data_IF_629785069347
#
_entry.id   IF_629785069347
#
_cell.length_a   1.000
_cell.length_b   1.000
_cell.length_c   1.000
_cell.angle_alpha   90.00
_cell.angle_beta   90.00
_cell.angle_gamma   90.00
#
_symmetry.space_group_name_H-M   'P 1'
#
loop_
_entity.id
_entity.type
_entity.pdbx_description
1 polymer ?
#
# COMPACT_ATOMS: atom_id res chain seq x y z
N UNK A 1 -22.10 20.75 -11.34
CA UNK A 1 -22.21 20.59 -10.06
C UNK A 1 -22.74 21.50 -9.11
N UNK A 2 -23.45 21.05 -8.64
CA UNK A 2 -24.74 22.38 -7.69
C UNK A 2 -23.88 22.70 -6.26
N UNK A 3 -23.62 24.05 -6.07
CA UNK A 3 -23.48 24.25 -4.64
C UNK A 3 -24.41 23.93 -4.07
N UNK A 4 -24.64 23.55 -2.68
CA UNK A 4 -25.55 23.40 -1.59
C UNK A 4 -26.27 24.47 -1.15
N UNK A 5 -27.48 24.75 -0.94
CA UNK A 5 -28.35 25.88 -0.39
C UNK A 5 -27.20 26.86 0.41
N UNK A 6 -26.99 25.50 1.69
CA UNK A 6 -26.24 26.19 3.16
C UNK A 6 -24.61 26.78 2.33
N UNK A 7 -24.06 26.30 1.31
CA UNK A 7 -22.66 27.15 0.71
C UNK A 7 -22.84 28.44 0.40
N UNK A 8 -24.66 28.65 -0.66
CA UNK A 8 -24.72 29.96 -1.40
C UNK A 8 -24.52 30.47 -0.90
N UNK A 9 -25.77 30.56 0.95
CA UNK A 9 -25.80 31.02 1.97
C UNK A 9 -24.98 32.26 2.43
N UNK A 10 -24.01 31.79 2.98
CA UNK A 10 -22.42 31.63 3.31
C UNK A 10 -21.22 33.04 2.45
N UNK A 11 -21.62 32.16 1.25
CA UNK A 11 -20.75 33.10 0.29
C UNK A 11 -21.81 35.00 -0.25
N UNK A 12 -22.91 34.56 0.00
CA UNK A 12 -23.79 35.54 -0.32
C UNK A 12 -23.08 36.60 1.15
N UNK A 13 -23.12 36.30 2.74
CA UNK A 13 -23.34 36.69 3.42
C UNK A 13 -21.80 37.41 3.83
N UNK A 14 -20.78 36.57 3.17
CA UNK A 14 -19.00 37.24 3.16
C UNK A 14 -19.17 38.47 2.09
N UNK A 15 -20.01 37.95 0.61
CA UNK A 15 -19.99 39.24 -0.02
C UNK A 15 -20.67 40.58 0.36
N UNK A 16 -21.14 40.51 1.49
CA UNK A 16 -22.35 41.74 1.87
C UNK A 16 -21.64 42.22 3.37
N UNK A 17 -20.04 41.80 3.69
CA UNK A 17 -19.03 42.22 4.09
C UNK A 17 -19.44 41.52 5.79
N UNK A 18 -20.28 40.47 6.08
CA UNK A 18 -20.47 40.08 7.04
C UNK A 18 -19.87 38.96 7.69
N UNK A 19 -19.61 38.99 8.84
CA UNK A 19 -18.51 38.17 9.50
C UNK A 19 -18.99 36.60 8.86
N UNK A 20 -17.38 35.76 8.48
CA UNK A 20 -18.24 34.52 7.71
C UNK A 20 -18.15 33.53 8.96
N UNK A 21 -19.32 32.41 8.65
CA UNK A 21 -19.74 31.59 9.81
C UNK A 21 -18.69 30.63 9.72
N UNK A 22 -17.68 30.26 9.05
CA UNK A 22 -16.91 29.53 8.86
C UNK A 22 -15.68 30.01 10.27
N UNK A 23 -15.71 31.35 10.48
CA UNK A 23 -14.35 31.85 11.65
C UNK A 23 -15.39 31.36 12.68
N UNK A 24 -16.65 31.41 13.09
CA UNK A 24 -17.25 30.77 14.28
C UNK A 24 -17.46 29.57 14.53
N UNK A 25 -16.87 28.20 13.77
CA UNK A 25 -17.06 27.07 13.95
C UNK A 25 -15.93 26.67 15.05
N UNK A 26 -16.61 26.13 15.92
CA UNK A 26 -16.06 25.25 16.89
C UNK A 26 -14.92 24.08 16.07
N UNK A 27 -13.95 24.21 16.92
CA UNK A 27 -12.59 23.39 16.64
C UNK A 27 -12.79 22.00 16.23
N UNK A 28 -14.11 21.70 17.22
CA UNK A 28 -14.15 20.08 16.92
C UNK A 28 -14.52 19.69 15.58
N UNK A 29 -15.51 20.58 14.67
CA UNK A 29 -15.83 20.42 13.74
C UNK A 29 -14.87 20.41 12.77
N UNK A 30 -13.51 20.06 13.28
CA UNK A 30 -12.90 20.23 12.18
C UNK A 30 -11.85 18.81 12.69
N UNK A 31 -12.02 18.03 14.15
CA UNK A 31 -11.86 17.16 14.52
C UNK A 31 -12.76 15.79 14.10
N UNK A 32 -11.97 14.21 13.76
CA UNK A 32 -12.52 13.30 14.05
C UNK A 32 -13.20 12.93 15.23
N UNK A 33 -14.12 13.14 15.48
CA UNK A 33 -14.60 13.00 17.10
C UNK A 33 -15.29 11.27 16.75
N UNK A 34 -15.17 10.58 16.17
CA UNK A 34 -15.85 9.32 15.85
C UNK A 34 -15.24 8.13 16.77
N UNK A 35 -15.78 7.43 17.20
CA UNK A 35 -14.81 6.03 18.33
C UNK A 35 -14.49 5.27 17.71
N UNK A 36 -13.06 5.20 17.70
CA UNK A 36 -12.45 4.41 16.85
C UNK A 36 -12.78 2.44 17.09
N UNK A 37 -12.71 2.15 15.91
CA UNK A 37 -13.66 0.36 15.85
C UNK A 37 -12.07 -0.56 15.16
N UNK A 38 -12.17 -1.75 15.98
CA UNK A 38 -11.02 -2.64 15.64
C UNK A 38 -11.54 -3.37 14.20
N UNK A 39 -10.39 -3.99 13.84
CA UNK A 39 -11.02 -4.86 13.15
C UNK A 39 -12.44 -5.81 13.00
N UNK A 40 -13.13 -6.43 12.03
CA UNK A 40 -13.96 -7.64 12.36
C UNK A 40 -13.36 -8.63 11.70
N UNK A 41 -13.92 -10.03 12.33
CA UNK A 41 -13.38 -11.09 12.10
C UNK A 41 -12.98 -11.52 10.51
N UNK A 42 -14.33 -10.91 9.65
CA UNK A 42 -14.18 -10.76 8.10
C UNK A 42 -12.76 -10.32 7.55
N UNK A 43 -12.66 -8.58 8.54
CA UNK A 43 -11.76 -8.21 7.86
C UNK A 43 -10.00 -8.48 8.37
N UNK A 44 -10.40 -9.48 9.44
CA UNK A 44 -8.89 -9.86 9.66
C UNK A 44 -8.78 -11.45 8.55
N UNK A 45 -9.43 -12.13 8.41
CA UNK A 45 -9.56 -13.68 7.91
C UNK A 45 -8.78 -13.13 5.91
N UNK A 46 -9.26 -11.95 5.68
CA UNK A 46 -9.50 -11.88 4.21
C UNK A 46 -8.41 -10.53 4.07
N UNK A 47 -7.39 -10.58 4.87
CA UNK A 47 -6.12 -9.34 5.23
C UNK A 47 -4.81 -10.35 4.54
N UNK A 48 -4.33 -9.99 3.08
CA UNK A 48 -3.24 -10.13 3.12
C UNK A 48 -1.90 -8.91 3.51
N UNK A 49 -2.22 -9.75 4.85
CA UNK A 49 -0.87 -8.60 5.76
C UNK A 49 0.45 -8.77 5.11
N UNK A 50 1.13 -10.03 5.13
CA UNK A 50 2.65 -10.52 4.39
C UNK A 50 2.00 -11.58 3.02
N UNK A 51 2.93 -10.70 2.27
CA UNK A 51 2.70 -11.57 0.99
C UNK A 51 3.51 -12.91 1.04
N UNK A 52 3.42 -13.76 1.48
CA UNK A 52 3.66 -15.62 1.29
C UNK A 52 3.85 -15.25 -0.54
N UNK A 53 4.85 -15.46 -0.87
CA UNK A 53 5.81 -16.01 -2.46
C UNK A 53 4.68 -17.24 -2.32
N UNK A 54 3.83 -18.25 -2.79
CA UNK A 54 3.75 -19.33 -2.29
C UNK A 54 4.72 -19.62 -3.58
N UNK A 55 5.76 -20.55 -2.85
CA UNK A 55 6.77 -21.18 -3.95
C UNK A 55 6.06 -21.61 -4.68
N UNK A 56 6.43 -21.01 -6.48
CA UNK A 56 5.38 -21.45 -7.45
C UNK A 56 6.97 -22.62 -7.41
N UNK A 57 6.56 -23.53 -7.70
CA UNK A 57 7.09 -25.06 -7.80
C UNK A 57 8.32 -25.27 -8.99
N UNK A 58 8.61 -23.87 -9.56
CA UNK A 58 8.95 -23.61 -10.73
C UNK A 58 10.84 -23.34 -10.66
N UNK A 59 10.61 -22.90 -9.33
CA UNK A 59 12.12 -21.99 -9.07
C UNK A 59 13.07 -23.26 -7.82
N UNK A 60 12.69 -24.19 -7.83
CA UNK A 60 13.60 -25.53 -7.08
C UNK A 60 15.04 -25.99 -8.45
N UNK A 61 15.14 -24.84 -8.81
CA UNK A 61 16.87 -25.04 -9.21
C UNK A 61 17.53 -24.87 -7.93
N UNK A 62 18.63 -25.72 -7.79
CA UNK A 62 19.66 -25.77 -6.78
C UNK A 62 20.75 -24.70 -7.54
N UNK A 63 20.88 -23.79 -6.85
CA UNK A 63 22.05 -22.90 -7.28
C UNK A 63 23.10 -23.51 -7.30
N UNK A 64 23.75 -24.30 -6.48
CA UNK A 64 25.10 -25.24 -6.32
C UNK A 64 25.03 -26.29 -8.01
N UNK A 65 23.95 -26.58 -8.04
CA UNK A 65 23.98 -27.95 -9.31
C UNK A 65 24.86 -27.67 -10.22
N UNK A 66 25.01 -25.96 -10.53
CA UNK A 66 25.57 -25.46 -11.91
C UNK A 66 26.83 -25.47 -11.67
N UNK A 67 27.68 -25.33 -10.32
CA UNK A 67 29.00 -25.09 -10.22
C UNK A 67 29.72 -26.72 -9.97
N UNK A 68 28.88 -27.61 -9.45
CA UNK A 68 29.50 -28.68 -9.50
C UNK A 68 29.52 -29.31 -10.81
N UNK A 69 28.48 -29.40 -11.45
CA UNK A 69 28.76 -30.06 -13.17
C UNK A 69 29.76 -29.22 -14.14
N UNK A 70 30.00 -27.68 -13.81
CA UNK A 70 31.21 -26.38 -14.36
C UNK A 70 32.35 -27.67 -13.95
N UNK A 71 32.44 -27.25 -12.62
CA UNK A 71 33.97 -27.99 -12.23
C UNK A 71 34.26 -29.64 -12.63
N UNK A 72 33.32 -30.27 -13.12
CA UNK A 72 33.63 -31.53 -13.53
C UNK A 72 34.23 -31.18 -14.84
N UNK A 73 33.33 -30.89 -15.72
CA UNK A 73 33.85 -30.52 -17.36
C UNK A 73 34.85 -30.03 -17.54
N UNK A 74 35.57 -28.91 -16.75
CA UNK A 74 37.02 -28.01 -17.29
C UNK A 74 38.13 -29.30 -16.83
N UNK A 75 38.00 -30.54 -15.98
CA UNK A 75 39.21 -31.13 -15.71
C UNK A 75 39.58 -32.05 -16.70
N UNK A 76 38.58 -32.06 -17.68
CA UNK A 76 38.76 -33.17 -18.84
C UNK A 76 39.81 -32.91 -19.93
N UNK A 77 39.87 -31.51 -20.06
CA UNK A 77 41.06 -30.91 -21.28
C UNK A 77 42.17 -30.99 -21.05
N UNK A 78 42.76 -31.29 -19.53
CA UNK A 78 44.37 -30.80 -19.56
C UNK A 78 44.92 -32.34 -19.55
N UNK A 79 44.45 -32.87 -19.95
CA UNK A 79 44.99 -34.41 -20.28
C UNK A 79 45.49 -34.98 -21.45
N UNK A 80 45.48 -33.86 -22.57
CA UNK A 80 45.95 -34.15 -24.08
C UNK A 80 46.90 -33.39 -24.49
N UNK A 81 48.18 -32.91 -24.00
CA UNK A 81 49.56 -32.83 -24.09
C UNK A 81 50.57 -33.38 -24.08
N UNK A 82 51.26 -34.70 -24.33
CA UNK A 82 52.19 -35.80 -24.37
C UNK A 82 51.79 -36.14 -25.19
#
# INVERSE_FOLDING_TARGET
>A
MAKSKAKKFRERLEREGRRNPAENRSPFALINMRTRKTKTKKDYLYRNKHKNQRIQKENVGSFYFKYIVAGITNNETIGKLN
#
